data_IF_878785449850
#
_entry.id   IF_878785449850
#
_cell.length_a   1.000
_cell.length_b   1.000
_cell.length_c   1.000
_cell.angle_alpha   90.00
_cell.angle_beta   90.00
_cell.angle_gamma   90.00
#
_symmetry.space_group_name_H-M   'P 1'
#
loop_
_entity.id
_entity.type
_entity.pdbx_description
1 polymer ?
#
# COMPACT_ATOMS: atom_id res chain seq x y z
N UNK A 1 22.16 5.99 -13.67
CA UNK A 1 23.33 6.45 -15.01
C UNK A 1 22.69 5.83 -16.03
N UNK A 2 22.17 4.75 -16.00
CA UNK A 2 21.04 4.24 -17.51
C UNK A 2 20.53 5.47 -18.24
N UNK A 3 19.83 5.91 -17.47
CA UNK A 3 19.21 7.08 -18.16
C UNK A 3 20.15 8.43 -18.55
N UNK A 4 21.35 8.67 -18.19
CA UNK A 4 21.86 9.99 -18.31
C UNK A 4 22.91 9.28 -19.67
N UNK A 5 23.16 8.05 -19.44
CA UNK A 5 24.11 7.44 -20.61
C UNK A 5 22.74 7.55 -22.15
N UNK A 6 21.65 7.14 -21.67
CA UNK A 6 20.93 6.69 -22.81
C UNK A 6 20.81 8.14 -23.31
N UNK A 7 20.68 9.35 -22.65
CA UNK A 7 20.63 10.94 -23.18
C UNK A 7 21.44 11.16 -23.81
N UNK A 8 22.55 11.19 -23.41
CA UNK A 8 24.20 11.17 -24.21
C UNK A 8 24.17 10.61 -25.83
N UNK A 9 23.91 9.50 -25.60
CA UNK A 9 24.12 8.52 -27.10
C UNK A 9 22.92 9.25 -27.70
N UNK A 10 21.67 9.60 -27.35
CA UNK A 10 20.50 10.41 -28.06
C UNK A 10 21.08 11.73 -28.98
N UNK A 11 21.55 12.28 -27.87
CA UNK A 11 22.44 13.45 -28.28
C UNK A 11 23.47 13.63 -28.97
N UNK A 12 24.36 12.58 -29.09
CA UNK A 12 25.36 11.90 -29.90
C UNK A 12 24.40 11.96 -31.58
N UNK A 13 24.03 10.61 -31.27
CA UNK A 13 22.66 10.42 -32.67
C UNK A 13 22.85 11.33 -33.34
N UNK A 14 21.81 12.30 -32.65
CA UNK A 14 21.12 13.57 -33.10
C UNK A 14 22.81 14.16 -34.34
N UNK A 15 23.36 14.95 -33.29
CA UNK A 15 24.51 15.27 -34.19
C UNK A 15 25.28 14.00 -35.30
N UNK A 16 25.03 13.21 -35.20
CA UNK A 16 25.62 12.20 -36.18
C UNK A 16 24.72 12.85 -37.71
N UNK A 17 23.09 12.33 -36.81
CA UNK A 17 22.49 12.92 -38.26
C UNK A 17 22.73 14.28 -39.13
N UNK A 18 22.88 15.23 -38.32
CA UNK A 18 23.43 16.92 -38.86
C UNK A 18 24.90 16.66 -39.37
N UNK A 19 25.40 15.59 -39.41
CA UNK A 19 26.74 15.68 -39.84
C UNK A 19 26.60 14.23 -41.39
N UNK A 20 25.62 13.87 -41.61
CA UNK A 20 24.88 12.87 -42.41
C UNK A 20 25.49 11.60 -42.56
N UNK A 21 26.41 11.13 -41.36
CA UNK A 21 26.44 9.61 -40.60
C UNK A 21 25.10 8.72 -41.05
N UNK A 22 25.35 7.83 -41.94
CA UNK A 22 23.88 6.81 -41.76
C UNK A 22 23.91 6.22 -40.52
N UNK A 23 24.77 5.89 -38.92
CA UNK A 23 24.10 5.52 -38.59
C UNK A 23 23.89 6.21 -37.23
N UNK A 24 23.08 7.68 -37.37
CA UNK A 24 22.72 8.88 -36.41
C UNK A 24 21.30 8.06 -35.71
N UNK A 25 20.67 7.85 -36.91
CA UNK A 25 19.17 7.64 -36.94
C UNK A 25 18.74 6.32 -35.95
N UNK A 26 19.54 5.41 -36.19
CA UNK A 26 19.91 4.38 -35.15
C UNK A 26 19.97 4.32 -33.43
N UNK A 27 20.98 5.31 -33.96
CA UNK A 27 21.50 5.03 -32.61
C UNK A 27 20.59 6.65 -31.52
N UNK A 28 19.97 7.48 -32.28
CA UNK A 28 19.05 8.10 -31.57
C UNK A 28 17.40 7.41 -31.21
N UNK A 29 17.53 6.48 -32.15
CA UNK A 29 15.85 5.60 -31.96
C UNK A 29 16.22 4.68 -30.65
N UNK A 30 17.64 3.75 -30.64
CA UNK A 30 17.78 3.24 -29.70
C UNK A 30 17.79 4.10 -28.61
N UNK A 31 18.58 4.75 -28.23
CA UNK A 31 18.06 5.86 -26.68
C UNK A 31 17.26 6.12 -26.68
N UNK A 32 16.57 6.50 -27.63
CA UNK A 32 14.38 6.72 -26.86
C UNK A 32 14.04 5.85 -26.68
N UNK A 33 14.36 4.47 -27.25
CA UNK A 33 13.66 3.35 -26.52
C UNK A 33 14.07 2.76 -25.26
N UNK A 34 14.90 3.33 -24.72
CA UNK A 34 16.13 3.00 -23.43
C UNK A 34 15.52 3.71 -22.63
N UNK A 35 15.12 5.39 -23.06
CA UNK A 35 14.74 6.45 -22.49
C UNK A 35 13.55 5.91 -21.93
N UNK A 36 12.32 5.49 -22.96
CA UNK A 36 11.15 4.93 -22.41
C UNK A 36 11.01 3.86 -22.02
N UNK A 37 12.13 2.87 -22.12
CA UNK A 37 12.13 1.38 -21.11
C UNK A 37 12.47 2.22 -19.50
N UNK A 38 13.22 2.70 -19.75
CA UNK A 38 13.46 3.47 -17.57
C UNK A 38 12.34 4.39 -17.40
N UNK A 39 11.50 5.35 -18.14
CA UNK A 39 10.60 5.88 -17.71
C UNK A 39 9.61 5.14 -16.98
N UNK A 40 8.93 4.19 -18.16
CA UNK A 40 8.14 2.88 -17.47
C UNK A 40 8.23 1.89 -16.45
N UNK A 41 9.44 1.63 -16.54
CA UNK A 41 10.04 1.32 -15.03
C UNK A 41 10.03 2.35 -13.76
N UNK A 42 10.04 3.70 -14.21
CA UNK A 42 10.07 4.45 -13.08
C UNK A 42 8.40 4.43 -12.81
N UNK A 43 7.73 4.92 -13.35
CA UNK A 43 6.63 4.73 -13.41
C UNK A 43 6.20 4.00 -12.82
N UNK A 44 6.22 2.41 -13.12
CA UNK A 44 6.00 1.10 -12.54
C UNK A 44 6.36 1.01 -10.85
N UNK A 45 7.53 1.99 -10.71
CA UNK A 45 8.37 1.51 -9.34
C UNK A 45 7.27 2.77 -8.54
N UNK A 46 6.91 3.51 -8.98
CA UNK A 46 6.30 4.65 -8.02
C UNK A 46 4.80 4.25 -7.82
N UNK A 47 4.24 3.54 -8.87
CA UNK A 47 3.06 2.88 -8.80
C UNK A 47 2.83 1.67 -7.56
N UNK A 48 3.92 1.18 -7.49
CA UNK A 48 3.82 -0.03 -6.72
C UNK A 48 4.36 0.01 -5.08
N UNK A 49 4.89 2.15 -5.13
CA UNK A 49 5.51 1.86 -3.72
C UNK A 49 4.16 3.21 -3.34
N UNK A 50 3.29 3.22 -4.00
CA UNK A 50 1.88 3.97 -3.57
C UNK A 50 0.90 3.74 -3.44
N UNK A 51 0.42 2.89 -2.25
CA UNK A 51 -0.49 2.05 -1.37
C UNK A 51 -2.22 1.93 -2.49
N UNK A 52 -2.17 3.48 -2.78
CA UNK A 52 -3.39 3.97 -3.53
C UNK A 52 -3.27 3.88 -5.12
N UNK A 53 -2.73 3.31 -5.55
CA UNK A 53 -2.57 2.25 -7.00
C UNK A 53 -3.06 1.18 -6.80
N UNK A 54 -2.32 0.01 -5.95
CA UNK A 54 -2.58 -0.90 -5.06
C UNK A 54 -4.32 -0.75 -5.25
N UNK A 55 -5.56 0.10 -4.70
CA UNK A 55 -6.41 -0.22 -4.83
C UNK A 55 -7.07 0.01 -6.54
N UNK A 56 -6.60 0.97 -7.42
CA UNK A 56 -7.22 1.00 -8.91
C UNK A 56 -6.91 0.14 -9.44
N UNK A 57 -6.03 -1.16 -9.40
CA UNK A 57 -5.49 -2.62 -9.29
C UNK A 57 -6.46 -3.53 -8.49
N UNK A 58 -6.86 -3.66 -7.94
CA UNK A 58 -7.78 -4.18 -6.76
C UNK A 58 -9.37 -4.38 -7.60
N UNK A 59 -9.05 -3.31 -8.63
CA UNK A 59 -10.93 -2.98 -9.41
C UNK A 59 -10.58 -4.53 -10.33
N UNK A 60 -9.37 -4.31 -10.66
CA UNK A 60 -9.10 -5.94 -11.82
C UNK A 60 -8.90 -7.50 -11.05
N UNK A 61 -9.29 -7.15 -9.33
CA UNK A 61 -10.01 -8.30 -8.97
C UNK A 61 -8.74 -9.52 -8.26
N UNK A 62 -7.54 -9.16 -7.84
CA UNK A 62 -6.81 -9.21 -6.70
C UNK A 62 -5.93 -8.42 -5.59
N UNK A 63 -5.78 -8.63 -4.21
CA UNK A 63 -6.52 -10.37 -3.24
C UNK A 63 -7.17 -9.39 -2.56
N UNK A 64 -8.75 -9.25 -1.90
CA UNK A 64 -8.97 -9.64 -0.95
C UNK A 64 -8.53 -10.49 0.50
N UNK A 65 -8.66 -10.13 1.24
CA UNK A 65 -7.71 -10.72 2.76
C UNK A 65 -7.80 -12.24 1.82
N UNK A 66 -6.79 -12.86 1.71
CA UNK A 66 -6.61 -14.11 1.49
C UNK A 66 -6.37 -14.79 2.68
N UNK A 67 -7.39 -15.57 3.18
CA UNK A 67 -7.03 -16.56 4.34
C UNK A 67 -6.46 -17.84 3.81
N UNK A 68 -5.28 -18.17 3.46
CA UNK A 68 -4.77 -19.37 2.60
C UNK A 68 -4.38 -20.06 4.32
N UNK A 69 -4.59 -21.17 4.50
CA UNK A 69 -4.32 -22.07 5.84
C UNK A 69 -4.24 -21.81 6.45
N UNK A 70 -3.61 -21.46 7.79
CA UNK A 70 -3.22 -21.26 8.93
C UNK A 70 -2.48 -19.58 8.81
N UNK A 71 -2.48 -19.11 7.61
CA UNK A 71 -1.86 -17.85 7.55
C UNK A 71 -3.00 -16.94 7.20
N UNK A 72 -2.85 -15.45 7.43
CA UNK A 72 -3.91 -14.12 7.19
C UNK A 72 -2.82 -13.31 6.78
N UNK A 73 -3.27 -12.89 5.27
CA UNK A 73 -2.13 -11.94 4.79
C UNK A 73 -3.17 -10.40 4.56
N UNK A 74 -3.05 -9.59 5.06
CA UNK A 74 -3.38 -8.39 5.17
C UNK A 74 -2.36 -7.37 4.68
N UNK A 75 -3.60 -7.02 3.19
CA UNK A 75 -2.58 -5.76 2.82
C UNK A 75 -2.56 -4.42 3.36
N UNK A 76 -1.61 -3.78 3.06
CA UNK A 76 -1.43 -2.19 4.01
C UNK A 76 -2.59 -1.72 2.79
N UNK A 77 -3.54 -0.79 3.63
CA UNK A 77 -5.25 0.34 3.41
C UNK A 77 -4.17 1.60 2.49
N UNK A 78 -4.62 2.52 1.77
CA UNK A 78 -4.64 3.55 1.39
C UNK A 78 -4.04 4.55 2.30
N UNK A 79 -4.46 4.57 3.35
CA UNK A 79 -4.72 5.39 4.14
C UNK A 79 -3.07 5.31 5.27
N UNK A 80 -2.78 4.32 4.85
CA UNK A 80 -1.35 3.82 5.37
C UNK A 80 -1.24 2.57 6.77
N UNK A 81 -2.58 2.14 7.60
CA UNK A 81 -2.87 1.43 8.16
C UNK A 81 -3.30 0.35 7.64
N UNK A 82 -3.53 -0.79 8.92
CA UNK A 82 -3.59 -2.63 8.43
C UNK A 82 -5.01 -2.38 8.70
N UNK A 83 -5.74 -2.94 7.98
CA UNK A 83 -7.15 -3.21 8.41
C UNK A 83 -7.64 -4.66 8.38
N UNK A 84 -7.97 -5.33 9.34
CA UNK A 84 -8.37 -7.02 9.23
C UNK A 84 -10.11 -6.72 9.29
N UNK A 85 -10.32 -7.75 8.67
CA UNK A 85 -12.29 -7.86 8.80
C UNK A 85 -11.93 -9.38 9.74
N UNK A 86 -12.57 -9.29 11.35
CA UNK A 86 -12.93 -10.23 11.47
C UNK A 86 -14.17 -10.21 12.43
N UNK A 87 -14.75 -11.33 12.73
CA UNK A 87 -16.03 -11.90 13.12
C UNK A 87 -15.98 -12.30 14.89
N UNK A 88 -16.60 -11.60 15.67
CA UNK A 88 -16.75 -11.57 17.34
C UNK A 88 -18.16 -12.41 17.57
N UNK A 89 -18.19 -13.01 17.98
CA UNK A 89 -19.52 -13.84 18.09
C UNK A 89 -20.40 -14.08 17.14
N UNK A 90 -19.95 -14.19 15.79
CA UNK A 90 -21.26 -14.39 14.39
C UNK A 90 -21.14 -12.91 13.65
N UNK A 91 -20.60 -11.26 14.19
CA UNK A 91 -20.44 -10.04 13.85
C UNK A 91 -19.49 -9.66 13.41
N UNK A 92 -19.27 -9.83 12.02
CA UNK A 92 -18.24 -9.10 11.33
C UNK A 92 -17.98 -7.46 11.66
N UNK A 93 -16.77 -7.04 11.88
CA UNK A 93 -16.32 -5.40 11.74
C UNK A 93 -14.97 -5.91 11.57
N UNK A 94 -14.64 -4.36 11.31
CA UNK A 94 -12.97 -4.33 11.16
C UNK A 94 -12.05 -4.04 11.87
N UNK A 95 -11.21 -4.37 12.09
CA UNK A 95 -10.33 -3.70 13.08
C UNK A 95 -9.27 -2.98 12.48
N UNK A 96 -8.12 -1.97 13.48
CA UNK A 96 -7.24 -1.28 13.31
C UNK A 96 -6.13 -2.27 13.77
N UNK A 97 -5.02 -2.78 12.88
CA UNK A 97 -4.25 -3.31 13.76
C UNK A 97 -3.34 -2.83 14.82
N UNK A 98 -3.42 -2.32 15.72
CA UNK A 98 -2.23 -1.51 16.90
C UNK A 98 -1.52 -2.55 17.88
N UNK A 99 -0.09 -2.57 17.56
CA UNK A 99 1.32 -2.99 17.73
C UNK A 99 1.15 -2.44 19.38
N UNK A 100 0.59 -0.74 19.25
CA UNK A 100 1.01 -0.38 20.79
C UNK A 100 -0.21 -0.73 22.09
N UNK A 101 -1.15 -1.19 21.14
CA UNK A 101 -2.25 -1.60 22.34
C UNK A 101 -2.05 -2.63 22.85
N UNK A 102 -1.98 -2.80 24.77
CA UNK A 102 -1.91 -3.64 25.32
C UNK A 102 -3.31 -4.87 24.94
N UNK A 103 -4.48 -4.21 24.93
CA UNK A 103 -5.52 -5.01 24.69
C UNK A 103 -6.65 -4.20 23.44
N UNK A 104 -7.24 -5.28 22.95
CA UNK A 104 -8.19 -5.01 21.99
C UNK A 104 -9.20 -3.92 22.56
N UNK A 105 -9.56 -2.90 22.06
CA UNK A 105 -10.68 -2.23 22.26
C UNK A 105 -11.57 -2.24 20.85
N UNK A 106 -13.01 -2.40 21.47
CA UNK A 106 -14.10 -2.40 20.11
C UNK A 106 -14.76 -1.24 20.91
N UNK A 107 -15.91 -0.83 19.42
CA UNK A 107 -16.43 -0.08 19.79
C UNK A 107 -17.90 -0.26 20.66
N UNK A 108 -18.78 0.36 21.38
CA UNK A 108 -19.56 -0.03 21.82
C UNK A 108 -20.37 -0.44 21.40
N UNK A 109 -20.69 0.32 19.78
CA UNK A 109 -21.51 -0.20 18.66
C UNK A 109 -21.27 -1.66 18.58
N UNK A 110 -20.07 -2.03 18.12
CA UNK A 110 -19.75 -3.21 17.59
C UNK A 110 -19.60 -4.22 19.57
N UNK A 111 -19.56 -3.83 20.22
CA UNK A 111 -20.22 -4.69 21.54
C UNK A 111 -21.32 -5.05 21.94
N UNK A 112 -22.23 -4.22 21.56
CA UNK A 112 -23.26 -4.40 21.75
C UNK A 112 -24.28 -5.52 20.65
N UNK A 113 -24.04 -5.38 19.08
CA UNK A 113 -24.05 -5.95 17.97
C UNK A 113 -23.66 -7.55 18.51
N UNK A 114 -22.47 -7.68 18.51
CA UNK A 114 -21.72 -8.73 19.43
C UNK A 114 -22.53 -9.38 20.78
N UNK A 115 -23.74 -8.83 21.05
CA UNK A 115 -23.88 -9.35 22.54
C UNK A 115 -22.88 -9.35 23.41
N UNK A 116 -21.94 -8.24 23.81
CA UNK A 116 -20.86 -8.47 24.68
C UNK A 116 -21.52 -7.53 25.62
N UNK A 117 -22.23 -7.58 26.43
CA UNK A 117 -22.25 -6.96 28.06
C UNK A 117 -20.83 -6.71 28.68
N UNK A 118 -20.89 -5.15 28.89
CA UNK A 118 -20.03 -4.83 30.32
C UNK A 118 -19.91 -5.53 31.14
N UNK A 119 -18.79 -5.62 32.20
CA UNK A 119 -18.60 -6.27 33.29
C UNK A 119 -19.27 -5.58 34.15
N UNK A 120 -20.51 -6.02 34.91
CA UNK A 120 -20.95 -4.69 35.80
C UNK A 120 -20.27 -5.13 37.84
N UNK A 121 -19.06 -6.31 37.12
CA UNK A 121 -18.55 -7.34 38.67
C UNK A 121 -17.69 -6.80 38.81
N UNK A 122 -16.82 -5.83 38.15
CA UNK A 122 -15.26 -5.10 38.22
C UNK A 122 -15.30 -3.85 38.02
N UNK A 123 -14.13 -3.58 38.93
CA UNK A 123 -13.94 -2.17 38.57
C UNK A 123 -13.58 -1.64 37.19
N UNK A 124 -14.16 -0.61 36.72
CA UNK A 124 -13.71 -0.39 35.21
C UNK A 124 -12.11 0.06 35.34
N UNK A 125 -11.14 -0.31 34.33
CA UNK A 125 -10.03 -0.69 33.96
C UNK A 125 -9.62 1.04 33.02
N UNK A 126 -8.54 1.49 33.87
CA UNK A 126 -7.88 2.91 33.02
C UNK A 126 -7.30 2.23 32.11
N UNK A 127 -7.47 3.12 30.87
CA UNK A 127 -6.34 2.31 29.47
C UNK A 127 -5.76 3.71 29.61
N UNK A 128 -4.30 4.02 29.08
CA UNK A 128 -3.62 5.06 28.67
C UNK A 128 -3.72 5.22 27.04
N UNK A 129 -4.41 5.93 26.17
CA UNK A 129 -4.26 5.94 25.00
C UNK A 129 -3.70 7.44 24.68
N UNK A 130 -3.32 7.58 23.21
CA UNK A 130 -2.35 8.25 22.81
C UNK A 130 -3.31 10.14 23.13
N UNK A 131 -4.36 9.82 23.29
CA UNK A 131 -5.50 10.90 23.70
C UNK A 131 -5.40 11.33 25.06
N UNK A 132 -4.81 10.56 25.80
CA UNK A 132 -4.45 10.38 27.24
C UNK A 132 -5.38 8.81 28.15
N UNK A 133 -5.91 8.97 29.06
CA UNK A 133 -6.40 8.32 30.05
C UNK A 133 -8.21 8.26 29.87
N UNK A 134 -8.12 6.87 29.56
CA UNK A 134 -9.86 6.94 29.25
C UNK A 134 -10.41 5.40 30.56
N UNK A 135 -10.81 5.96 30.86
CA UNK A 135 -11.68 4.72 31.62
C UNK A 135 -12.78 3.55 31.14
N UNK A 136 -12.72 2.63 30.73
CA UNK A 136 -13.52 1.17 29.85
C UNK A 136 -14.02 0.56 31.53
N UNK A 137 -15.82 0.07 31.08
CA UNK A 137 -16.13 -0.48 31.63
C UNK A 137 -15.93 -2.23 31.91
#
# INVERSE_FOLDING_TARGET
MTALAALVLGWIGALMIRHKLPLGGLLRGASTLVLVGVLATVVIQIARLDPRFDVAVAGLGLPEQVVEGGETQVPLAADGHYWLRARINGVEAEFLVDTGATLTAISTKTAQAAGIEPRSDRLPIQMTTANGTVQVP
#
